data_IF_165465628533
#
_entry.id   IF_165465628533
#
_cell.length_a   1.000
_cell.length_b   1.000
_cell.length_c   1.000
_cell.angle_alpha   90.00
_cell.angle_beta   90.00
_cell.angle_gamma   90.00
#
_symmetry.space_group_name_H-M   'P 1'
#
loop_
_entity.id
_entity.type
_entity.pdbx_description
1 polymer ?
#
# COMPACT_ATOMS: atom_id res chain seq x y z
N UNK A 1 9.34 -16.69 34.25
CA UNK A 1 7.84 -16.88 34.68
C UNK A 1 7.79 -15.94 34.06
N UNK A 2 6.65 -16.42 32.78
CA UNK A 2 5.48 -15.73 32.04
C UNK A 2 4.84 -14.76 33.03
N UNK A 3 4.76 -13.67 33.33
CA UNK A 3 3.45 -13.05 33.86
C UNK A 3 2.65 -12.57 32.89
N UNK A 4 1.62 -13.46 33.58
CA UNK A 4 -0.24 -13.09 33.21
C UNK A 4 -0.59 -11.87 33.57
N UNK A 5 -0.70 -10.78 32.74
CA UNK A 5 -1.14 -9.26 33.00
C UNK A 5 -2.47 -9.72 33.08
N UNK A 6 -2.93 -10.31 34.07
CA UNK A 6 -4.45 -9.93 33.96
C UNK A 6 -5.25 -9.47 33.59
N UNK A 7 -5.46 -8.12 32.57
CA UNK A 7 -6.36 -7.05 32.36
C UNK A 7 -7.69 -7.36 33.28
N UNK A 8 -7.52 -6.40 34.41
CA UNK A 8 -9.03 -6.22 34.87
C UNK A 8 -9.98 -4.61 34.16
N UNK A 9 -10.74 -5.05 33.81
CA UNK A 9 -11.64 -4.38 33.13
C UNK A 9 -11.56 -3.08 33.11
N UNK A 10 -10.70 -2.14 33.14
CA UNK A 10 -10.62 -0.62 32.98
C UNK A 10 -10.99 -0.40 31.85
N UNK A 11 -11.99 0.37 32.00
CA UNK A 11 -12.60 1.11 30.40
C UNK A 11 -11.16 1.40 29.18
N UNK A 12 -10.51 0.60 28.10
CA UNK A 12 -9.71 1.55 27.57
C UNK A 12 -9.89 2.21 26.73
N UNK A 13 -10.21 3.33 26.51
CA UNK A 13 -10.87 4.52 25.83
C UNK A 13 -10.14 5.30 25.00
N UNK A 14 -9.87 5.22 23.60
CA UNK A 14 -9.09 5.97 22.96
C UNK A 14 -9.92 7.09 22.45
N UNK A 15 -8.71 7.80 22.69
CA UNK A 15 -9.43 9.46 22.82
C UNK A 15 -9.40 9.98 21.52
N UNK A 16 -10.71 11.05 21.17
CA UNK A 16 -11.03 11.58 20.50
C UNK A 16 -10.77 12.74 20.20
N UNK A 17 -10.39 13.61 19.14
CA UNK A 17 -10.18 15.24 19.54
C UNK A 17 -11.08 15.89 19.33
N UNK A 18 -11.34 17.52 20.38
CA UNK A 18 -12.52 18.14 20.49
C UNK A 18 -12.68 18.52 19.34
N UNK A 19 -14.05 18.05 19.12
CA UNK A 19 -14.99 18.71 17.97
C UNK A 19 -15.26 17.67 16.72
N UNK A 20 -14.15 16.42 16.73
CA UNK A 20 -14.39 15.27 15.57
C UNK A 20 -16.17 14.83 16.11
N UNK A 21 -16.89 15.13 15.25
CA UNK A 21 -18.17 14.54 15.52
C UNK A 21 -17.68 12.54 14.77
N UNK A 22 -18.27 12.23 15.92
CA UNK A 22 -18.23 10.35 15.41
C UNK A 22 -19.25 10.24 14.77
N UNK A 23 -19.63 11.02 13.55
CA UNK A 23 -20.60 10.26 12.93
C UNK A 23 -20.18 9.26 12.16
N UNK A 24 -20.54 7.84 12.91
CA UNK A 24 -20.03 6.92 11.94
C UNK A 24 -19.65 6.29 13.39
N UNK A 25 -19.78 6.11 14.24
CA UNK A 25 -19.99 5.51 15.45
C UNK A 25 -19.67 3.55 15.61
N UNK A 26 -20.51 3.54 14.27
CA UNK A 26 -20.13 1.71 14.02
C UNK A 26 -19.28 1.73 13.24
N UNK A 27 -18.47 2.40 12.67
CA UNK A 27 -16.86 2.14 12.76
C UNK A 27 -15.63 2.45 13.86
N UNK A 28 -15.91 3.14 14.93
CA UNK A 28 -15.00 2.96 15.86
C UNK A 28 -16.51 2.02 16.65
N UNK A 29 -16.49 1.09 16.85
CA UNK A 29 -17.51 0.18 17.92
C UNK A 29 -16.30 -0.42 18.92
N UNK A 30 -16.88 -0.74 19.87
CA UNK A 30 -16.04 -1.30 20.97
C UNK A 30 -15.22 -1.77 20.65
N UNK A 31 -15.80 -3.42 20.07
CA UNK A 31 -14.27 -4.59 19.19
C UNK A 31 -13.62 -3.55 18.61
N UNK A 32 -13.71 -2.63 17.40
CA UNK A 32 -13.04 -2.35 16.33
C UNK A 32 -11.28 -1.66 17.03
N UNK A 33 -12.03 -0.93 18.11
CA UNK A 33 -11.20 0.17 19.10
C UNK A 33 -10.60 -1.00 20.21
N UNK A 34 -11.28 -2.01 20.42
CA UNK A 34 -10.10 -2.81 21.21
C UNK A 34 -9.24 -3.11 20.71
N UNK A 35 -9.20 -4.01 19.57
CA UNK A 35 -8.49 -4.55 18.50
C UNK A 35 -7.27 -3.31 17.95
N UNK A 36 -7.89 -1.87 18.03
CA UNK A 36 -7.07 -1.08 17.11
C UNK A 36 -6.10 -0.61 18.51
N UNK A 37 -6.67 -0.56 19.57
CA UNK A 37 -5.42 -0.60 20.82
C UNK A 37 -4.72 -1.51 20.93
N UNK A 38 -4.66 -2.57 20.97
CA UNK A 38 -4.27 -3.99 21.13
C UNK A 38 -2.73 -3.79 20.05
N UNK A 39 -3.27 -3.78 18.75
CA UNK A 39 -2.16 -3.20 18.08
C UNK A 39 -1.26 -1.97 18.09
N UNK A 40 -1.86 -0.75 18.40
CA UNK A 40 -1.23 0.23 18.85
C UNK A 40 -0.18 0.21 20.04
N UNK A 41 -0.96 -0.69 21.19
CA UNK A 41 0.00 -1.02 22.20
C UNK A 41 1.08 -1.55 22.06
N UNK A 42 1.26 -2.98 21.38
CA UNK A 42 2.07 -3.83 20.51
C UNK A 42 3.22 -3.29 20.07
N UNK A 43 2.87 -2.39 18.82
CA UNK A 43 3.50 -2.16 17.70
C UNK A 43 4.28 -0.22 17.60
N UNK A 44 3.67 0.37 18.55
CA UNK A 44 3.42 1.85 18.68
C UNK A 44 5.00 1.95 18.57
N UNK A 45 5.98 1.49 19.74
CA UNK A 45 7.60 1.56 20.22
C UNK A 45 7.87 1.33 18.63
N UNK A 46 7.83 0.10 18.66
CA UNK A 46 8.51 -0.75 17.53
C UNK A 46 8.25 0.13 16.22
N UNK A 47 7.52 0.85 15.96
CA UNK A 47 7.60 1.81 14.37
C UNK A 47 8.43 3.09 15.03
N UNK A 48 7.94 3.87 16.59
CA UNK A 48 9.20 4.84 16.55
C UNK A 48 10.48 4.41 16.69
N UNK A 49 11.27 3.33 17.03
CA UNK A 49 12.24 2.68 16.61
C UNK A 49 12.95 3.25 15.09
N UNK A 50 12.10 2.13 14.80
CA UNK A 50 12.32 1.90 12.94
C UNK A 50 12.20 3.31 12.71
N UNK A 51 11.57 4.79 12.72
CA UNK A 51 11.51 5.82 12.10
C UNK A 51 12.72 6.79 12.87
N UNK A 52 13.53 5.82 14.02
CA UNK A 52 14.48 7.15 14.34
C UNK A 52 15.72 6.31 13.89
N UNK A 53 15.85 4.82 13.52
CA UNK A 53 16.76 4.15 12.00
C UNK A 53 16.75 4.77 10.94
N UNK A 54 15.49 5.14 10.33
CA UNK A 54 15.49 6.08 9.03
C UNK A 54 16.16 7.22 9.52
N UNK A 55 16.15 8.25 10.65
CA UNK A 55 17.35 9.52 10.66
C UNK A 55 18.68 8.92 10.50
N UNK A 56 19.15 8.21 11.66
CA UNK A 56 20.40 7.34 11.65
C UNK A 56 20.92 6.88 10.68
N UNK A 57 19.93 6.44 9.37
CA UNK A 57 20.20 5.59 8.21
C UNK A 57 20.67 6.94 7.17
N UNK A 58 20.41 8.00 7.10
CA UNK A 58 20.23 9.28 6.12
C UNK A 58 21.41 9.88 6.93
N UNK A 59 22.00 9.96 8.12
CA UNK A 59 22.93 10.57 8.82
C UNK A 59 23.55 10.07 8.52
N UNK A 60 23.94 8.72 8.08
CA UNK A 60 24.94 7.82 7.75
C UNK A 60 25.13 8.15 5.91
N UNK A 61 24.45 8.19 5.34
CA UNK A 61 24.53 8.47 4.01
C UNK A 61 24.74 9.85 3.61
N UNK A 62 24.36 11.19 4.26
CA UNK A 62 25.12 12.25 4.71
C UNK A 62 26.63 12.23 4.68
N UNK A 63 27.03 11.30 5.48
CA UNK A 63 28.48 11.14 6.13
C UNK A 63 29.37 10.25 4.81
N UNK A 64 28.41 9.93 3.68
CA UNK A 64 29.07 9.04 2.80
C UNK A 64 29.03 7.64 2.51
N UNK A 65 28.41 6.95 3.37
CA UNK A 65 27.51 5.85 3.52
C UNK A 65 26.66 5.41 2.77
N UNK A 66 26.64 5.38 1.29
CA UNK A 66 25.84 5.20 0.24
C UNK A 66 25.21 3.71 0.35
N UNK A 67 24.00 3.88 0.10
CA UNK A 67 22.61 2.27 -0.42
C UNK A 67 23.81 1.64 -0.49
N UNK A 68 23.22 0.16 -0.05
CA UNK A 68 24.04 -0.77 -0.95
C UNK A 68 23.19 -2.20 0.00
N UNK A 69 23.46 -3.12 -0.78
CA UNK A 69 23.04 -4.59 -0.24
C UNK A 69 23.85 -5.21 1.40
N UNK A 70 22.62 -4.84 2.16
CA UNK A 70 23.29 -5.47 3.46
C UNK A 70 23.81 -6.96 3.22
N UNK A 71 25.28 -6.97 3.57
CA UNK A 71 25.90 -7.91 3.62
C UNK A 71 25.42 -9.13 4.91
N UNK A 72 24.45 -9.02 5.79
CA UNK A 72 24.22 -9.54 6.52
C UNK A 72 22.93 -10.71 6.40
N UNK A 73 22.34 -9.92 5.31
CA UNK A 73 21.09 -10.55 4.66
C UNK A 73 21.52 -11.26 3.35
N UNK A 74 22.92 -11.65 3.62
CA UNK A 74 23.38 -12.19 1.70
C UNK A 74 22.60 -13.59 2.03
N UNK A 75 22.83 -14.43 2.63
CA UNK A 75 21.98 -15.55 2.52
C UNK A 75 20.49 -15.93 2.23
N UNK A 76 19.78 -14.54 2.60
CA UNK A 76 18.28 -14.39 1.93
C UNK A 76 18.47 -14.18 0.60
N UNK A 77 19.23 -13.32 -0.05
CA UNK A 77 19.64 -12.80 -1.38
C UNK A 77 19.94 -13.99 -2.18
N UNK A 78 21.04 -15.69 -1.74
CA UNK A 78 21.66 -16.68 -2.26
C UNK A 78 20.49 -17.30 -2.21
N UNK A 79 19.84 -18.00 -0.84
CA UNK A 79 19.31 -19.03 -0.49
C UNK A 79 17.88 -18.79 -1.37
N UNK A 80 17.26 -20.69 -1.72
CA UNK A 80 16.17 -20.58 -2.50
C UNK A 80 15.08 -20.68 -2.04
N UNK A 81 13.86 -19.91 -2.15
CA UNK A 81 12.76 -19.83 -1.43
C UNK A 81 11.51 -18.88 -2.15
N UNK A 82 10.49 -19.05 -2.09
CA UNK A 82 9.73 -18.07 -3.07
C UNK A 82 8.18 -17.84 -1.91
N UNK A 83 7.66 -16.71 -2.59
CA UNK A 83 6.39 -16.21 -1.48
C UNK A 83 5.23 -17.12 -1.64
N UNK A 84 4.52 -17.50 -0.93
CA UNK A 84 3.29 -17.86 -0.79
C UNK A 84 2.21 -17.95 -2.37
N UNK A 85 1.84 -18.63 -2.59
CA UNK A 85 1.36 -19.06 -3.73
C UNK A 85 -0.05 -17.87 -3.87
N UNK A 86 -0.12 -17.35 -5.03
CA UNK A 86 -1.16 -16.17 -4.84
C UNK A 86 -2.54 -16.60 -5.10
N UNK A 87 -3.19 -16.28 -4.61
CA UNK A 87 -4.82 -16.47 -4.55
C UNK A 87 -5.04 -16.09 -6.01
N UNK A 88 -6.06 -17.05 -6.82
CA UNK A 88 -6.45 -17.68 -8.16
C UNK A 88 -6.85 -15.93 -8.66
N UNK A 89 -8.06 -15.32 -7.88
CA UNK A 89 -8.56 -14.08 -8.28
C UNK A 89 -7.33 -12.87 -8.26
N UNK A 90 -6.44 -13.04 -7.92
CA UNK A 90 -5.16 -11.97 -7.62
C UNK A 90 -4.15 -12.67 -9.10
N UNK A 91 -4.36 -13.53 -9.77
CA UNK A 91 -3.90 -13.51 -10.86
C UNK A 91 -3.40 -12.64 -12.42
N UNK A 92 -4.70 -12.23 -12.35
CA UNK A 92 -4.90 -11.50 -12.93
C UNK A 92 -4.97 -9.87 -12.69
N UNK A 93 -3.64 -9.19 -12.74
CA UNK A 93 -3.63 -7.86 -12.27
C UNK A 93 -3.24 -6.63 -13.76
N UNK A 94 -3.24 -7.16 -14.49
CA UNK A 94 -2.84 -6.20 -15.67
C UNK A 94 -3.13 -4.91 -16.00
N UNK A 95 -5.00 -4.43 -15.05
CA UNK A 95 -4.80 -3.23 -15.35
C UNK A 95 -5.53 -2.95 -13.85
N UNK A 96 -4.35 -2.18 -13.33
CA UNK A 96 -4.92 -1.52 -12.11
C UNK A 96 -5.41 0.00 -12.00
N UNK A 97 -6.07 0.84 -11.65
CA UNK A 97 -6.06 2.27 -11.36
C UNK A 97 -6.50 2.55 -10.11
N UNK A 98 -5.95 3.57 -9.43
CA UNK A 98 -5.72 4.22 -8.13
C UNK A 98 -6.70 5.37 -8.29
N UNK A 99 -7.61 5.72 -6.79
CA UNK A 99 -8.27 6.90 -6.58
C UNK A 99 -8.72 7.11 -5.24
N UNK A 100 -8.77 8.02 -4.76
CA UNK A 100 -9.69 8.64 -3.48
C UNK A 100 -10.72 7.56 -2.82
N UNK A 101 -10.72 7.74 -1.54
CA UNK A 101 -11.81 6.78 -0.57
C UNK A 101 -12.96 7.63 -1.10
N UNK A 102 -12.94 8.71 -1.44
CA UNK A 102 -13.99 9.06 -2.06
C UNK A 102 -15.60 8.44 -2.60
N UNK A 103 -16.52 8.30 -1.77
CA UNK A 103 -17.84 7.63 -2.63
C UNK A 103 -18.27 6.91 -3.67
N UNK A 104 -18.24 8.30 -4.34
CA UNK A 104 -18.72 8.07 -5.96
C UNK A 104 -17.49 7.78 -7.11
N UNK A 105 -16.11 8.30 -6.59
CA UNK A 105 -15.25 7.73 -7.10
C UNK A 105 -14.87 6.04 -7.05
N UNK A 106 -14.74 5.54 -5.41
CA UNK A 106 -15.05 4.19 -5.10
C UNK A 106 -16.20 3.28 -5.95
N UNK A 107 -17.00 3.94 -6.43
CA UNK A 107 -18.20 3.33 -7.20
C UNK A 107 -18.16 3.01 -8.77
N UNK A 108 -17.34 4.33 -9.37
CA UNK A 108 -17.53 4.87 -10.85
C UNK A 108 -15.48 3.71 -10.97
N UNK A 109 -15.08 3.97 -10.21
CA UNK A 109 -13.78 2.64 -10.08
C UNK A 109 -13.74 1.33 -10.19
N UNK A 110 -14.87 1.10 -8.98
CA UNK A 110 -15.10 -0.38 -9.41
C UNK A 110 -15.76 -0.82 -10.52
N UNK A 111 -16.78 -0.53 -10.89
CA UNK A 111 -17.39 -0.15 -12.00
C UNK A 111 -16.57 -0.33 -13.18
N UNK A 112 -15.33 0.28 -13.28
CA UNK A 112 -14.55 -0.01 -14.77
C UNK A 112 -13.93 -1.34 -14.81
N UNK A 113 -14.03 -0.85 -16.52
CA UNK A 113 -13.47 -2.67 -17.09
C UNK A 113 -11.59 -2.65 -16.51
N UNK A 114 -11.77 -2.90 -15.31
CA UNK A 114 -10.13 -3.07 -14.84
C UNK A 114 -10.25 -3.93 -13.97
N UNK A 115 -8.39 -4.62 -13.14
CA UNK A 115 -9.10 -6.04 -12.40
C UNK A 115 -8.98 -5.89 -11.24
N UNK A 116 -8.38 -4.51 -10.94
CA UNK A 116 -7.96 -3.74 -8.87
C UNK A 116 -7.94 -2.49 -9.47
N UNK A 117 -8.69 -1.75 -8.70
CA UNK A 117 -8.92 -0.62 -7.58
C UNK A 117 -8.41 -0.74 -6.41
N UNK A 118 -7.15 0.11 -6.46
CA UNK A 118 -6.42 0.91 -5.09
C UNK A 118 -7.31 2.00 -4.79
N UNK A 119 -7.67 1.36 -3.62
CA UNK A 119 -8.73 2.25 -3.17
C UNK A 119 -7.48 3.26 -2.10
N UNK A 120 -7.55 4.50 -1.95
CA UNK A 120 -5.92 5.47 -1.24
C UNK A 120 -6.23 6.09 -0.21
N UNK A 121 -6.04 5.63 1.07
CA UNK A 121 -6.12 6.84 2.18
C UNK A 121 -4.29 7.15 1.80
N UNK A 122 -3.71 7.58 1.41
CA UNK A 122 -2.64 8.08 1.28
C UNK A 122 -2.14 9.52 0.33
N UNK A 123 -1.37 8.90 -0.73
CA UNK A 123 -1.57 10.39 -1.88
C UNK A 123 -3.08 10.87 -2.43
N UNK A 124 -3.95 10.28 -2.46
CA UNK A 124 -4.86 10.85 -3.18
C UNK A 124 -5.59 11.70 -2.18
N UNK A 125 -5.58 11.20 -0.75
CA UNK A 125 -6.85 11.75 -0.17
C UNK A 125 -6.11 13.05 0.69
N UNK A 126 -6.80 14.20 0.93
CA UNK A 126 -6.08 14.55 1.76
C UNK A 126 -6.64 14.46 3.45
N UNK A 127 -5.93 14.08 4.41
CA UNK A 127 -6.11 13.59 5.72
C UNK A 127 -6.93 14.13 6.62
N UNK A 128 -7.99 14.73 6.15
CA UNK A 128 -9.09 15.60 7.33
C UNK A 128 -9.60 14.84 7.88
N UNK A 129 -10.20 14.60 9.44
CA UNK A 129 -10.79 13.69 9.95
C UNK A 129 -11.83 13.05 9.16
N UNK A 130 -12.90 14.14 8.58
CA UNK A 130 -13.96 14.20 8.26
C UNK A 130 -13.30 12.57 6.54
N UNK A 131 -12.71 13.39 6.15
CA UNK A 131 -11.91 12.33 4.60
C UNK A 131 -11.34 11.13 5.55
N UNK A 132 -11.10 10.12 6.65
CA UNK A 132 -10.58 9.85 7.04
C UNK A 132 -11.91 8.57 7.40
N UNK A 133 -12.70 9.01 8.35
CA UNK A 133 -14.24 8.66 8.57
C UNK A 133 -14.95 8.44 7.53
N UNK A 134 -15.48 9.01 6.56
CA UNK A 134 -16.23 8.82 5.37
C UNK A 134 -15.16 8.02 4.30
N UNK A 135 -13.58 7.68 4.39
CA UNK A 135 -13.54 6.58 3.35
C UNK A 135 -13.39 5.65 4.35
N UNK A 136 -13.07 5.20 5.49
CA UNK A 136 -13.59 3.84 5.65
C UNK A 136 -15.13 3.43 5.89
N UNK A 137 -16.44 4.05 6.11
CA UNK A 137 -17.31 3.97 5.78
C UNK A 137 -17.07 4.00 4.67
N UNK A 138 -17.34 4.45 3.72
CA UNK A 138 -17.37 4.10 2.14
C UNK A 138 -16.41 2.99 1.70
N UNK A 139 -15.27 2.69 2.65
CA UNK A 139 -14.81 1.32 2.19
C UNK A 139 -15.48 -0.25 2.59
N UNK A 140 -15.95 -0.07 3.82
CA UNK A 140 -16.86 -0.83 4.63
C UNK A 140 -18.38 -1.39 3.48
N UNK A 141 -19.03 -0.26 2.63
CA UNK A 141 -20.14 -0.17 1.94
C UNK A 141 -19.63 -0.55 1.09
N UNK A 142 -18.18 -0.43 -0.06
CA UNK A 142 -17.88 -1.00 -0.79
C UNK A 142 -17.51 -3.02 -0.89
N UNK A 143 -16.70 -3.08 0.35
CA UNK A 143 -16.42 -4.60 0.65
C UNK A 143 -17.88 -5.28 0.61
N UNK A 144 -18.76 -4.68 1.26
CA UNK A 144 -20.42 -5.23 1.77
C UNK A 144 -21.19 -5.22 0.28
N UNK A 145 -20.83 -4.44 -0.51
CA UNK A 145 -21.49 -4.11 -1.72
C UNK A 145 -22.91 -3.78 -1.37
N UNK A 146 -22.84 -2.76 -0.75
CA UNK A 146 -23.89 -1.47 -0.63
C UNK A 146 -24.16 -0.38 -0.30
N UNK A 147 -22.46 0.06 -1.20
CA UNK A 147 -22.22 1.14 -1.66
C UNK A 147 -23.42 1.44 -2.86
N UNK A 148 -23.79 2.90 -2.02
CA UNK A 148 -24.77 3.73 -3.39
C UNK A 148 -24.23 5.07 -3.06
N UNK A 149 -24.55 6.06 -4.32
CA UNK A 149 -24.36 7.24 -4.62
C UNK A 149 -25.46 8.16 -5.41
N UNK A 150 -26.53 8.47 -4.70
CA UNK A 150 -26.98 10.12 -5.21
C UNK A 150 -26.67 11.03 -5.56
N UNK A 151 -26.51 11.98 -6.88
CA UNK A 151 -26.09 13.15 -6.71
C UNK A 151 -27.61 13.99 -6.64
N UNK A 152 -27.43 14.92 -5.88
CA UNK A 152 -28.39 15.73 -5.14
C UNK A 152 -28.94 16.78 -6.12
N UNK A 153 -27.85 17.10 -7.50
CA UNK A 153 -28.03 18.28 -8.50
C UNK A 153 -28.60 17.80 -9.61
N UNK A 154 -28.29 16.39 -9.56
CA UNK A 154 -28.59 15.65 -11.19
C UNK A 154 -29.64 14.85 -11.07
N UNK A 155 -30.11 13.90 -9.93
CA UNK A 155 -30.72 13.03 -9.26
C UNK A 155 -29.88 11.72 -9.79
N UNK A 156 -28.45 11.79 -10.32
CA UNK A 156 -28.44 10.62 -10.78
C UNK A 156 -27.95 9.48 -9.53
N UNK A 157 -28.36 8.44 -9.71
CA UNK A 157 -28.04 7.41 -9.16
C UNK A 157 -26.45 6.89 -9.40
N UNK A 158 -25.88 6.24 -8.46
CA UNK A 158 -24.23 5.42 -8.79
C UNK A 158 -24.80 4.01 -8.12
N UNK A 159 -24.67 2.64 -8.54
CA UNK A 159 -24.75 1.69 -7.68
C UNK A 159 -23.25 1.01 -8.03
N UNK A 160 -23.05 -0.52 -7.32
CA UNK A 160 -22.37 -1.28 -8.10
C UNK A 160 -22.55 -2.49 -8.99
N UNK A 161 -22.08 -2.40 -9.68
CA UNK A 161 -22.48 -3.29 -10.83
C UNK A 161 -21.86 -5.23 -9.84
N UNK A 162 -22.73 -5.99 -10.74
CA UNK A 162 -22.76 -7.12 -10.21
C UNK A 162 -21.19 -8.05 -10.17
N UNK A 163 -20.46 -7.41 -11.32
CA UNK A 163 -18.94 -7.88 -10.79
C UNK A 163 -18.27 -6.92 -11.24
N UNK A 164 -17.82 -6.18 -10.13
CA UNK A 164 -17.15 -5.15 -9.71
C UNK A 164 -15.55 -5.49 -9.58
N UNK A 165 -14.72 -4.97 -10.08
CA UNK A 165 -13.34 -4.78 -10.04
C UNK A 165 -12.64 -5.58 -8.45
N UNK A 166 -11.92 -6.38 -8.39
CA UNK A 166 -11.29 -6.41 -6.92
C UNK A 166 -10.60 -4.80 -6.27
N UNK A 167 -11.45 -4.58 -5.21
CA UNK A 167 -11.02 -3.75 -3.68
C UNK A 167 -9.62 -4.40 -3.24
N UNK A 168 -8.65 -3.13 -3.61
CA UNK A 168 -7.33 -2.91 -2.58
C UNK A 168 -7.22 -1.68 -1.31
N UNK A 169 -6.85 -1.87 -0.38
CA UNK A 169 -6.97 -1.35 0.34
C UNK A 169 -5.31 -0.28 0.33
N UNK A 170 -5.05 0.86 0.19
CA UNK A 170 -3.85 1.50 0.03
C UNK A 170 -3.67 2.36 1.67
N UNK A 171 -3.25 1.96 2.39
CA UNK A 171 -2.83 2.31 3.85
C UNK A 171 -1.67 3.87 3.89
N UNK A 172 -2.16 4.74 4.51
CA UNK A 172 -1.30 5.48 4.82
C UNK A 172 0.28 5.06 5.53
N UNK A 173 1.52 5.61 5.06
CA UNK A 173 2.46 5.12 5.46
C UNK A 173 3.06 5.34 6.70
N UNK A 174 3.64 4.07 7.30
CA UNK A 174 3.62 4.42 9.09
C UNK A 174 4.35 5.52 9.16
N UNK A 175 4.86 6.75 8.87
CA UNK A 175 5.47 7.81 9.59
C UNK A 175 4.30 8.49 9.74
N UNK A 176 3.25 8.52 9.12
CA UNK A 176 2.39 9.14 9.47
C UNK A 176 1.28 8.99 10.72
N UNK A 177 1.37 10.05 11.92
CA UNK A 177 0.09 10.03 12.68
C UNK A 177 -1.40 10.60 12.58
N UNK A 178 -2.51 10.06 12.82
CA UNK A 178 -3.38 10.37 13.12
C UNK A 178 -3.68 11.25 13.84
N UNK A 179 -3.68 12.07 14.03
CA UNK A 179 -3.48 13.36 14.98
C UNK A 179 -5.13 13.62 15.66
N UNK A 180 -6.17 12.73 15.11
CA UNK A 180 -7.62 12.53 16.15
C UNK A 180 -8.24 11.84 17.08
N UNK A 181 -7.04 10.85 16.61
CA UNK A 181 -7.36 9.72 17.65
C UNK A 181 -5.59 9.28 18.81
N UNK A 182 -5.72 9.37 20.07
CA UNK A 182 -4.48 9.08 20.85
C UNK A 182 -4.73 8.46 21.94
N UNK A 183 -4.03 7.59 22.78
CA UNK A 183 -4.27 6.99 23.62
C UNK A 183 -3.62 7.03 24.54
N UNK A 184 -3.96 7.80 25.89
CA UNK A 184 -2.39 8.20 26.89
C UNK A 184 -1.77 9.32 26.56
N UNK A 185 -2.49 10.37 25.76
CA UNK A 185 -1.76 11.79 24.71
C UNK A 185 -0.90 11.20 23.79
N UNK A 186 -0.68 9.89 23.37
CA UNK A 186 -0.31 9.83 21.91
C UNK A 186 -0.90 9.64 21.13
N UNK A 187 -0.63 10.47 19.66
CA UNK A 187 -1.71 9.93 18.40
C UNK A 187 -1.17 8.72 18.05
N UNK A 188 -2.22 8.06 17.44
CA UNK A 188 -1.89 6.56 16.99
C UNK A 188 -1.29 7.14 15.40
N UNK A 189 -0.94 5.60 14.89
CA UNK A 189 0.01 5.92 13.51
C UNK A 189 -1.03 5.50 12.90
N UNK A 190 -1.46 6.11 11.61
CA UNK A 190 -2.15 6.64 10.42
C UNK A 190 -2.55 5.15 9.63
N UNK A 191 -1.46 4.29 9.58
CA UNK A 191 -1.23 3.20 8.79
C UNK A 191 -2.05 2.30 9.75
N UNK A 192 -1.65 2.29 11.25
CA UNK A 192 -2.23 0.66 11.79
C UNK A 192 -4.06 1.47 12.02
N UNK A 193 -4.27 2.70 12.01
CA UNK A 193 -5.83 2.97 12.17
C UNK A 193 -6.67 2.41 10.40
N UNK A 194 -5.93 2.67 9.42
CA UNK A 194 -6.48 2.66 8.19
C UNK A 194 -6.84 0.71 7.85
N UNK A 195 -5.43 0.09 8.17
CA UNK A 195 -5.05 -1.14 8.09
C UNK A 195 -6.29 -2.36 8.92
N UNK A 196 -6.19 -1.60 10.51
CA UNK A 196 -6.83 -2.63 11.68
C UNK A 196 -8.68 -2.25 11.21
N UNK A 197 -8.71 -0.67 10.68
CA UNK A 197 -10.29 -0.72 10.73
C UNK A 197 -10.83 -1.24 9.57
N UNK A 198 -9.93 -1.33 8.69
CA UNK A 198 -10.20 -1.79 6.91
C UNK A 198 -10.17 -3.63 7.54
N UNK A 199 -9.43 -3.84 7.84
CA UNK A 199 -9.30 -5.07 7.87
C UNK A 199 -10.63 -5.91 9.05
N UNK A 200 -10.28 -5.29 10.08
CA UNK A 200 -11.71 -5.48 10.93
C UNK A 200 -13.52 -5.71 10.42
N UNK A 201 -13.63 -4.75 9.57
CA UNK A 201 -15.08 -4.54 9.16
C UNK A 201 -15.47 -5.35 7.95
N UNK A 202 -14.70 -5.44 7.38
CA UNK A 202 -14.28 -5.97 5.63
C UNK A 202 -14.19 -7.85 5.53
N UNK A 203 -12.93 -8.28 6.27
CA UNK A 203 -12.80 -9.43 5.99
C UNK A 203 -13.78 -10.75 5.57
N UNK A 204 -14.92 -10.51 6.70
CA UNK A 204 -15.85 -11.60 6.50
C UNK A 204 -16.86 -11.35 5.07
N UNK A 205 -16.99 -10.47 4.99
CA UNK A 205 -17.57 -9.96 3.93
C UNK A 205 -16.82 -9.94 2.08
N UNK A 206 -15.55 -9.98 2.27
CA UNK A 206 -14.71 -9.64 1.03
C UNK A 206 -14.58 -11.11 1.23
N UNK A 207 -14.43 -12.16 2.00
CA UNK A 207 -14.61 -13.45 1.88
C UNK A 207 -15.52 -14.06 0.79
N UNK A 208 -17.10 -13.98 1.65
CA UNK A 208 -17.84 -14.35 1.13
C UNK A 208 -17.93 -13.98 -0.05
N UNK A 209 -17.79 -12.71 -0.91
CA UNK A 209 -17.75 -11.99 -2.00
C UNK A 209 -16.28 -12.88 -2.86
N UNK A 210 -15.51 -13.80 -2.55
CA UNK A 210 -14.90 -14.24 -3.72
C UNK A 210 -13.42 -13.93 -3.44
N UNK A 211 -13.34 -12.97 -2.22
CA UNK A 211 -12.27 -11.66 -2.85
C UNK A 211 -11.33 -11.81 -1.44
N UNK A 212 -10.44 -11.42 -1.08
CA UNK A 212 -9.57 -11.07 0.30
C UNK A 212 -9.13 -10.30 1.23
N UNK A 213 -9.19 -9.75 1.98
CA UNK A 213 -8.68 -8.65 2.67
C UNK A 213 -7.16 -8.64 2.25
N UNK A 214 -7.56 -7.25 1.15
CA UNK A 214 -6.24 -7.07 0.09
C UNK A 214 -5.40 -5.52 0.18
N UNK A 215 -3.94 -5.08 0.39
CA UNK A 215 -3.37 -4.21 0.99
C UNK A 215 -2.67 -3.86 -0.27
N UNK A 216 -2.34 -3.18 -0.07
CA UNK A 216 -1.01 -2.17 -0.47
C UNK A 216 -0.39 -1.25 0.43
N UNK A 217 1.45 -1.43 0.44
CA UNK A 217 2.16 -0.68 1.72
C UNK A 217 2.98 -0.22 1.38
N UNK A 218 2.48 1.19 1.69
CA UNK A 218 3.39 2.83 0.63
C UNK A 218 4.71 2.80 1.73
N UNK A 219 5.64 3.40 1.47
CA UNK A 219 7.03 4.50 1.80
C UNK A 219 7.79 3.31 2.59
N UNK A 220 7.89 2.03 2.50
CA UNK A 220 8.98 1.49 3.17
C UNK A 220 9.93 1.50 2.78
N UNK A 221 11.35 2.01 3.74
CA UNK A 221 12.71 1.89 3.63
C UNK A 221 13.60 1.06 3.95
N UNK A 222 13.03 -0.56 4.86
CA UNK A 222 14.05 -1.07 5.26
C UNK A 222 13.26 -2.28 5.17
N UNK A 223 13.62 -3.67 5.37
CA UNK A 223 13.24 -5.18 5.53
C UNK A 223 12.67 -5.10 6.94
N UNK A 224 13.24 -4.16 7.83
CA UNK A 224 12.56 -4.48 9.03
C UNK A 224 11.57 -4.06 9.40
N UNK A 225 10.55 -2.84 8.65
CA UNK A 225 9.53 -2.21 8.84
C UNK A 225 8.87 -3.17 8.10
N UNK A 226 9.41 -4.35 7.06
CA UNK A 226 8.32 -5.60 6.36
C UNK A 226 8.41 -6.52 7.33
N UNK A 227 9.05 -6.64 8.36
CA UNK A 227 9.13 -7.36 9.32
C UNK A 227 8.19 -7.00 10.56
N UNK A 228 8.25 -5.85 10.66
CA UNK A 228 6.86 -5.21 11.43
C UNK A 228 5.84 -5.32 10.94
N UNK A 229 5.11 -5.25 9.38
CA UNK A 229 4.13 -4.93 8.95
C UNK A 229 3.56 -6.70 8.83
N UNK A 230 4.43 -7.69 9.29
CA UNK A 230 4.33 -9.28 8.95
C UNK A 230 3.82 -9.30 10.26
N UNK A 231 4.65 -8.85 11.24
CA UNK A 231 3.73 -9.16 12.57
C UNK A 231 2.59 -8.91 13.07
N UNK A 232 2.55 -7.60 12.17
CA UNK A 232 1.34 -6.51 12.40
C UNK A 232 0.10 -7.11 11.85
N UNK A 233 0.72 -7.99 10.52
CA UNK A 233 -0.66 -8.62 9.56
C UNK A 233 -1.06 -9.99 10.59
N UNK A 234 -0.15 -10.90 11.20
CA UNK A 234 -0.03 -12.04 11.60
C UNK A 234 -0.51 -11.80 13.15
N UNK A 235 -0.49 -11.00 13.94
CA UNK A 235 -1.37 -10.38 14.74
C UNK A 235 -2.65 -10.18 15.06
N UNK A 236 -3.05 -9.54 13.80
CA UNK A 236 -4.30 -9.37 13.41
C UNK A 236 -5.23 -10.32 13.12
N UNK A 237 -4.40 -11.60 12.05
CA UNK A 237 -5.20 -12.36 12.04
C UNK A 237 -5.42 -13.56 13.45
N UNK A 238 -4.41 -13.61 13.87
CA UNK A 238 -4.62 -14.57 15.06
C UNK A 238 -5.56 -13.91 15.74
N UNK A 239 -5.84 -12.31 16.27
CA UNK A 239 -6.64 -12.02 16.71
C UNK A 239 -8.63 -12.17 16.25
N UNK A 240 -8.24 -12.22 15.35
CA UNK A 240 -9.61 -12.25 14.24
C UNK A 240 -10.04 -13.84 14.19
N UNK A 241 -9.00 -14.50 14.14
CA UNK A 241 -9.68 -16.27 14.10
C UNK A 241 -8.98 -16.40 12.66
N UNK A 242 -8.50 -15.77 11.49
CA UNK A 242 -8.00 -15.90 10.56
C UNK A 242 -6.82 -16.78 10.20
N UNK A 243 -6.70 -17.64 9.06
CA UNK A 243 -5.92 -18.78 8.80
C UNK A 243 -4.51 -17.74 8.29
N UNK A 244 -3.72 -18.09 8.59
CA UNK A 244 -2.42 -17.23 8.33
C UNK A 244 -1.66 -16.97 6.65
N UNK A 245 -1.75 -16.20 6.29
CA UNK A 245 -1.38 -15.69 4.72
C UNK A 245 -3.42 -15.12 4.24
N UNK A 246 -4.63 -15.44 5.25
CA UNK A 246 -5.72 -14.56 4.73
C UNK A 246 -5.20 -13.10 4.07
N UNK A 247 -4.69 -12.18 4.71
CA UNK A 247 -4.31 -11.12 4.22
C UNK A 247 -3.73 -11.60 3.34
N UNK A 248 -3.62 -10.31 1.88
CA UNK A 248 -2.51 -10.14 1.14
C UNK A 248 -1.86 -8.91 0.55
N UNK A 249 -0.54 -8.57 0.96
CA UNK A 249 -0.26 -7.54 0.24
C UNK A 249 0.77 -7.31 -0.70
N UNK A 250 0.60 -5.75 -1.57
CA UNK A 250 1.31 -5.69 -2.40
C UNK A 250 2.60 -4.59 -1.49
N UNK A 251 3.74 -4.25 -1.91
CA UNK A 251 4.51 -3.43 -1.27
C UNK A 251 4.91 -2.55 -2.79
N UNK A 252 5.00 -1.08 -2.43
CA UNK A 252 5.59 -0.07 -2.94
C UNK A 252 7.19 -0.06 -3.08
N UNK A 253 7.68 -0.22 -3.95
CA UNK A 253 9.05 0.08 -3.65
C UNK A 253 9.27 1.40 -4.73
N UNK A 254 9.27 2.48 -3.60
CA UNK A 254 9.05 3.79 -4.18
C UNK A 254 10.31 4.79 -2.76
N UNK A 255 11.26 3.87 -2.27
CA UNK A 255 12.31 4.63 -2.06
C UNK A 255 13.51 4.19 -1.94
N UNK A 256 14.92 4.69 -2.55
CA UNK A 256 16.35 4.38 -2.72
C UNK A 256 16.54 3.48 -1.71
N UNK A 257 16.18 3.40 -0.24
CA UNK A 257 16.95 2.21 0.52
C UNK A 257 16.18 1.19 0.25
N UNK A 258 14.85 0.96 0.11
CA UNK A 258 14.24 -0.32 -0.33
C UNK A 258 15.00 -1.02 -1.26
N UNK A 259 15.11 -0.18 -2.51
CA UNK A 259 15.84 -0.75 -3.57
C UNK A 259 16.98 -1.78 -3.60
N UNK A 260 17.63 -1.50 -2.36
CA UNK A 260 18.83 -2.44 -2.04
C UNK A 260 18.42 -3.75 -0.87
N UNK A 261 16.78 -3.75 -0.80
CA UNK A 261 16.27 -4.86 0.43
C UNK A 261 15.04 -5.55 -0.23
N UNK A 262 14.82 -5.37 -1.71
CA UNK A 262 13.87 -6.11 -1.85
C UNK A 262 13.57 -7.83 -1.73
N UNK A 263 14.65 -8.72 -1.58
CA UNK A 263 14.68 -9.72 -1.40
C UNK A 263 14.45 -9.77 0.01
N UNK A 264 15.20 -9.35 1.00
CA UNK A 264 14.65 -9.12 2.11
C UNK A 264 13.17 -9.11 2.65
N UNK A 265 12.55 -7.44 1.79
CA UNK A 265 11.72 -6.91 2.00
C UNK A 265 10.31 -8.36 1.72
N UNK A 266 10.33 -9.00 0.82
CA UNK A 266 10.04 -10.34 0.11
C UNK A 266 9.51 -11.36 1.41
N UNK A 267 11.33 -11.44 1.59
CA UNK A 267 11.18 -12.61 2.47
C UNK A 267 10.33 -12.70 3.96
N UNK A 268 11.03 -11.49 4.79
CA UNK A 268 9.55 -11.39 5.34
C UNK A 268 8.51 -11.03 5.38
N UNK A 269 7.79 -10.95 4.36
CA UNK A 269 6.67 -10.39 4.19
C UNK A 269 5.86 -12.38 3.23
N UNK A 270 6.83 -13.24 3.36
CA UNK A 270 6.45 -14.32 1.97
C UNK A 270 5.13 -14.78 2.57
N UNK A 271 4.44 -15.17 3.73
CA UNK A 271 3.23 -15.38 3.77
C UNK A 271 2.52 -14.89 3.27
N UNK A 272 2.45 -13.41 3.57
CA UNK A 272 1.25 -12.15 2.75
C UNK A 272 1.66 -11.45 1.38
N UNK A 273 3.07 -11.32 0.92
CA UNK A 273 3.45 -10.78 -0.16
C UNK A 273 2.50 -11.56 -1.46
N UNK A 274 2.26 -10.96 -2.32
CA UNK A 274 1.72 -11.04 -3.46
C UNK A 274 3.08 -10.16 -4.86
N UNK A 275 3.01 -9.47 -4.26
CA UNK A 275 4.18 -8.47 -5.40
C UNK A 275 4.61 -7.62 -4.79
N UNK A 276 5.57 -6.90 -5.72
CA UNK A 276 6.21 -5.16 -5.42
C UNK A 276 5.66 -4.58 -7.08
N UNK A 277 5.11 -3.07 -6.68
CA UNK A 277 5.19 -2.21 -7.07
C UNK A 277 6.34 -1.14 -7.28
N UNK A 278 6.15 -0.86 -8.87
CA UNK A 278 7.64 -0.08 -9.30
C UNK A 278 7.33 1.14 -9.05
N UNK A 279 7.04 2.32 -8.11
CA UNK A 279 6.53 3.88 -7.64
C UNK A 279 7.56 4.27 -8.07
N UNK A 280 6.88 5.34 -9.57
CA UNK A 280 8.06 5.72 -10.27
C UNK A 280 8.42 7.35 -9.35
N UNK A 281 7.38 8.37 -9.32
CA UNK A 281 7.51 9.58 -8.58
C UNK A 281 8.36 9.63 -7.35
N UNK A 282 7.74 8.87 -6.21
CA UNK A 282 8.26 8.94 -5.12
C UNK A 282 9.82 8.38 -4.97
N UNK A 283 9.94 7.50 -6.31
CA UNK A 283 11.29 6.67 -5.68
C UNK A 283 12.41 8.31 -6.58
N UNK A 284 12.08 8.91 -7.21
CA UNK A 284 13.09 9.79 -7.70
C UNK A 284 12.56 10.80 -6.41
N UNK A 285 11.78 11.48 -5.90
CA UNK A 285 12.33 12.06 -5.01
C UNK A 285 12.69 11.69 -3.84
N UNK A 286 12.87 10.19 -3.74
CA UNK A 286 13.25 9.99 -2.56
C UNK A 286 15.02 9.84 -2.85
N UNK A 287 15.27 9.79 -4.13
CA UNK A 287 16.78 9.54 -5.12
C UNK A 287 17.27 10.94 -4.39
N UNK A 288 16.57 12.01 -4.48
CA UNK A 288 16.74 13.40 -4.33
C UNK A 288 17.01 13.95 -2.83
N UNK A 289 16.08 13.25 -2.13
CA UNK A 289 15.70 13.30 -0.50
C UNK A 289 17.33 12.84 0.15
N UNK A 290 17.64 10.97 -0.61
CA UNK A 290 18.74 10.19 0.35
C UNK A 290 19.97 11.09 0.08
N UNK A 291 19.90 11.48 -1.32
CA UNK A 291 21.64 11.77 -1.97
C UNK A 291 21.80 12.79 -1.77
N UNK A 292 21.12 13.88 -1.18
CA UNK A 292 20.79 15.78 -0.86
C UNK A 292 22.51 16.02 -0.89
N UNK A 293 22.87 15.24 0.16
CA UNK A 293 24.63 15.83 0.33
C UNK A 293 25.37 15.44 -0.65
N UNK A 294 24.87 15.12 -2.22
CA UNK A 294 25.58 15.20 -3.02
C UNK A 294 25.81 15.72 -4.54
N UNK A 295 25.97 16.83 -4.64
CA UNK A 295 25.74 17.89 -5.38
C UNK A 295 26.20 17.19 -7.34
N UNK A 296 27.26 16.20 -7.21
CA UNK A 296 27.03 14.98 -8.51
C UNK A 296 25.93 14.38 -8.64
N UNK A 297 25.12 13.81 -7.77
CA UNK A 297 23.65 13.57 -7.85
C UNK A 297 22.40 13.94 -8.14
N UNK A 298 22.39 15.58 -8.47
CA UNK A 298 21.74 16.43 -8.63
C UNK A 298 20.86 16.28 -10.18
N UNK A 299 19.95 15.45 -9.53
CA UNK A 299 18.86 15.32 -11.22
C UNK A 299 18.94 16.75 -11.77
N UNK A 300 18.33 16.28 -13.54
CA UNK A 300 17.97 17.60 -14.06
C UNK A 300 16.29 17.55 -13.87
N UNK A 301 15.65 18.61 -14.66
CA UNK A 301 14.46 19.06 -14.01
C UNK A 301 13.36 17.38 -14.63
N UNK A 302 12.59 17.62 -13.67
CA UNK A 302 11.38 16.41 -13.75
C UNK A 302 11.06 15.98 -14.93
N UNK A 303 10.83 16.97 -15.83
CA UNK A 303 10.02 16.43 -17.41
C UNK A 303 10.81 16.05 -17.90
N UNK A 304 12.04 16.11 -17.91
CA UNK A 304 13.25 15.16 -18.59
C UNK A 304 13.64 13.94 -18.66
N UNK A 305 13.08 13.49 -17.08
CA UNK A 305 13.50 11.77 -16.54
C UNK A 305 12.52 10.95 -16.68
N UNK A 306 13.01 10.60 -17.73
CA UNK A 306 12.24 8.63 -18.53
C UNK A 306 12.43 8.02 -17.59
N UNK A 307 11.64 6.74 -17.77
CA UNK A 307 12.05 5.78 -17.55
C UNK A 307 13.62 5.24 -18.07
N UNK A 308 13.87 5.62 -19.15
CA UNK A 308 15.08 5.78 -20.19
C UNK A 308 16.45 5.77 -19.05
N UNK A 309 16.31 6.47 -18.02
CA UNK A 309 17.13 6.65 -17.36
C UNK A 309 17.71 5.87 -16.31
N UNK A 310 19.21 5.72 -16.39
CA UNK A 310 19.81 4.43 -15.88
C UNK A 310 19.76 4.13 -14.46
N UNK A 311 19.51 5.22 -13.96
CA UNK A 311 19.06 4.98 -12.23
C UNK A 311 17.81 4.22 -12.51
N UNK A 312 16.74 4.66 -12.91
CA UNK A 312 14.82 4.03 -13.01
C UNK A 312 15.24 2.82 -13.67
N UNK A 313 16.17 2.68 -15.23
CA UNK A 313 15.92 1.10 -15.76
C UNK A 313 16.57 -0.18 -14.92
N UNK A 314 17.58 0.56 -14.47
CA UNK A 314 18.50 -0.33 -12.90
C UNK A 314 17.53 -0.64 -12.15
N UNK A 315 16.93 0.20 -11.31
CA UNK A 315 15.80 0.11 -10.22
C UNK A 315 14.62 -0.97 -11.16
N UNK A 316 14.21 -0.76 -12.30
CA UNK A 316 12.86 -1.24 -12.90
C UNK A 316 13.20 -2.84 -13.19
N UNK A 317 14.50 -2.71 -13.57
CA UNK A 317 14.97 -4.22 -13.86
C UNK A 317 15.36 -5.26 -12.95
N UNK A 318 15.91 -4.47 -11.69
CA UNK A 318 16.11 -5.14 -10.29
C UNK A 318 14.76 -5.73 -10.01
N UNK A 319 13.98 -4.95 -9.40
CA UNK A 319 12.49 -5.21 -9.29
C UNK A 319 11.79 -6.72 -10.21
N UNK A 320 11.72 -6.36 -10.98
CA UNK A 320 11.17 -7.19 -12.08
C UNK A 320 12.17 -8.78 -11.82
N UNK A 321 13.21 -8.45 -12.01
CA UNK A 321 14.21 -9.93 -11.79
C UNK A 321 13.93 -10.72 -10.19
N UNK A 322 14.20 -10.12 -9.32
CA UNK A 322 13.68 -10.03 -7.47
C UNK A 322 12.67 -10.94 -7.74
N UNK A 323 11.47 -10.41 -8.22
CA UNK A 323 9.98 -10.76 -8.37
C UNK A 323 9.62 -12.12 -8.69
N UNK A 324 10.64 -12.15 -9.80
CA UNK A 324 10.13 -13.22 -11.07
C UNK A 324 11.08 -14.31 -10.23
N UNK A 325 12.22 -14.60 -9.77
CA UNK A 325 13.05 -15.30 -8.66
C UNK A 325 12.04 -15.77 -7.73
N UNK A 326 11.57 -14.87 -6.92
CA UNK A 326 10.61 -15.37 -6.27
C UNK A 326 8.89 -15.53 -6.19
N UNK A 327 8.86 -15.88 -7.04
CA UNK A 327 7.54 -16.30 -7.28
C UNK A 327 6.25 -14.79 -7.58
N UNK A 328 6.93 -13.47 -7.07
CA UNK A 328 5.89 -12.71 -6.92
C UNK A 328 5.78 -11.79 -8.04
N UNK A 329 4.54 -11.25 -8.09
CA UNK A 329 4.69 -9.81 -9.09
C UNK A 329 5.12 -8.93 -9.29
N UNK A 330 5.46 -8.61 -10.36
CA UNK A 330 5.98 -6.93 -10.86
C UNK A 330 4.88 -6.14 -11.06
N UNK A 331 5.06 -5.16 -10.42
CA UNK A 331 3.84 -4.17 -10.84
C UNK A 331 4.34 -3.01 -11.23
N UNK A 332 4.18 -2.39 -12.31
CA UNK A 332 3.79 -1.30 -13.11
C UNK A 332 3.93 -0.23 -11.97
N UNK A 333 4.74 0.55 -11.97
CA UNK A 333 3.76 2.30 -11.76
C UNK A 333 2.92 2.99 -12.26
N UNK A 334 2.60 3.95 -11.86
CA UNK A 334 0.90 4.72 -12.58
C UNK A 334 2.09 5.67 -13.91
N UNK A 335 0.74 5.38 -14.67
CA UNK A 335 0.81 6.05 -15.87
C UNK A 335 0.75 7.75 -15.24
N UNK A 336 1.64 8.12 -15.49
CA UNK A 336 0.72 10.14 -15.19
C UNK A 336 0.56 10.72 -16.12
N UNK A 337 -0.37 10.42 -16.66
CA UNK A 337 -0.95 11.28 -17.89
C UNK A 337 -2.49 11.22 -17.76
N UNK A 338 -2.70 13.13 -17.93
CA UNK A 338 -4.00 13.05 -17.23
C UNK A 338 -4.66 13.10 -18.86
N UNK A 339 -5.71 12.11 -18.78
CA UNK A 339 -6.34 12.69 -20.39
C UNK A 339 -6.82 13.76 -20.55
N UNK A 340 -6.97 13.81 -21.91
CA UNK A 340 -7.05 15.50 -22.21
C UNK A 340 -8.60 15.18 -22.55
N UNK A 341 -9.72 16.38 -23.33
CA UNK A 341 -10.58 16.33 -23.85
C UNK A 341 -10.67 16.04 -25.22
N UNK A 342 -9.59 16.40 -25.59
CA UNK A 342 -9.35 16.13 -26.87
C UNK A 342 -8.83 14.59 -27.42
N UNK A 343 -9.53 14.18 -27.89
CA UNK A 343 -9.92 12.46 -28.60
C UNK A 343 -8.19 12.53 -29.43
N UNK A 344 -7.44 13.35 -30.03
CA UNK A 344 -6.39 13.40 -30.70
C UNK A 344 -5.45 12.97 -29.72
N UNK A 345 -4.97 13.85 -29.30
CA UNK A 345 -4.74 13.92 -27.97
C UNK A 345 -4.56 12.78 -26.89
N UNK A 346 -5.46 12.06 -26.88
CA UNK A 346 -5.88 10.79 -25.84
C UNK A 346 -5.14 9.55 -26.84
N UNK A 347 -5.08 9.68 -27.99
CA UNK A 347 -5.01 8.78 -28.89
C UNK A 347 -2.77 8.70 -28.67
N UNK A 348 -2.95 10.21 -28.84
CA UNK A 348 -0.96 10.00 -28.99
C UNK A 348 -0.28 9.96 -27.65
N UNK A 349 -1.48 9.92 -26.35
CA UNK A 349 -1.05 9.72 -24.89
C UNK A 349 -1.20 7.94 -24.93
N UNK A 350 -2.29 7.53 -25.25
CA UNK A 350 -1.99 6.17 -25.38
C UNK A 350 -1.18 5.50 -25.64
N UNK A 351 -0.64 5.90 -27.02
CA UNK A 351 0.29 5.01 -27.82
C UNK A 351 1.68 5.61 -26.78
N UNK A 352 1.76 6.36 -25.90
CA UNK A 352 2.85 7.14 -25.41
C UNK A 352 2.80 6.04 -24.17
N UNK A 353 1.81 5.74 -23.10
CA UNK A 353 1.56 5.35 -21.97
C UNK A 353 2.11 3.98 -22.51
N UNK A 354 1.47 3.37 -23.67
CA UNK A 354 1.31 1.54 -24.27
C UNK A 354 2.67 1.53 -24.41
N UNK A 355 3.98 2.41 -25.35
CA UNK A 355 4.98 2.12 -25.79
C UNK A 355 5.96 2.11 -24.07
N UNK A 356 5.58 3.34 -23.19
CA UNK A 356 6.64 3.40 -21.97
C UNK A 356 6.22 1.66 -21.29
N UNK A 357 4.75 1.39 -20.99
CA UNK A 357 4.80 0.33 -20.11
C UNK A 357 5.20 -0.80 -20.95
N UNK A 358 4.89 -1.04 -22.14
CA UNK A 358 5.47 -2.78 -22.79
C UNK A 358 6.99 -2.45 -23.14
N UNK A 359 7.54 -1.35 -22.87
CA UNK A 359 9.36 -1.63 -23.08
C UNK A 359 9.94 -1.75 -21.97
N UNK A 360 9.53 -1.52 -21.08
CA UNK A 360 10.17 -1.32 -19.52
C UNK A 360 9.46 -2.32 -18.27
N UNK A 361 8.48 -2.84 -18.36
CA UNK A 361 8.00 -3.98 -17.42
C UNK A 361 7.47 -4.94 -18.15
N UNK A 362 7.15 -4.89 -19.26
CA UNK A 362 6.46 -5.92 -19.49
C UNK A 362 7.01 -7.20 -20.43
N UNK A 363 7.99 -6.01 -21.65
CA UNK A 363 8.92 -6.88 -21.79
C UNK A 363 9.72 -7.97 -21.23
N UNK A 364 9.72 -7.39 -19.97
CA UNK A 364 10.39 -8.59 -18.95
C UNK A 364 9.61 -9.76 -18.58
N UNK A 365 8.12 -9.17 -18.71
CA UNK A 365 6.85 -10.33 -18.53
C UNK A 365 6.31 -11.11 -19.06
N UNK A 366 7.50 -11.18 -20.63
CA UNK A 366 7.05 -12.04 -21.82
C UNK A 366 7.20 -13.29 -21.57
N UNK A 367 7.25 -14.63 -20.70
CA UNK A 367 6.73 -15.61 -21.21
C UNK A 367 6.05 -15.58 -22.74
N UNK A 368 5.70 -16.30 -23.78
CA UNK A 368 5.55 -16.14 -24.94
C UNK A 368 4.10 -16.19 -25.17
N UNK A 369 3.01 -16.87 -24.10
CA UNK A 369 1.56 -16.88 -23.64
C UNK A 369 1.25 -15.67 -23.32
N UNK A 370 1.69 -14.24 -23.21
CA UNK A 370 0.81 -13.40 -22.97
C UNK A 370 0.92 -12.43 -24.43
N UNK A 371 0.60 -12.76 -25.40
CA UNK A 371 0.44 -11.86 -27.09
C UNK A 371 -1.02 -11.01 -26.29
N UNK A 372 -0.67 -9.75 -26.32
CA UNK A 372 -2.31 -9.15 -26.30
C UNK A 372 -2.72 -9.26 -28.40
N UNK A 373 -3.91 -9.65 -28.27
CA UNK A 373 -4.52 -8.92 -29.07
C UNK A 373 -5.61 -7.90 -28.92
N UNK A 374 -5.29 -6.66 -29.59
CA UNK A 374 -6.33 -5.67 -29.00
C UNK A 374 -7.57 -6.00 -30.26
#
# INVERSE_FOLDING_TARGET
SLGFISFLRGEIILNFSKGTSVSGSEIFSEDAQDLLMKVHLKFNNQIDMLLDERKKYQNNVDQGVLPSFDPLTEEIRKSDWTVRNIPENLKDRRIEITGPVDRKMIINALNSNVNVFMADFEDSLSPTWDNIQNGLVNMRDAAHRTISFQNNITHKEYNLNPDPAILMCRVRGLHLKEKHISYDGVSLYGALVDFTMYLFHNHQALNRNGSGPYFYIPKLQSYHEAKVWSDIISFCEDELGLKRGTVRVTCLIETLPAVFQMDEILYFLKDHIVGLNCGRWDYIFSFIKTLQAFPEKLLPDRNIITMNQPFLTSYSTLLVNTCHRRGAFAMGGMAAVIPSKIQDENLKILQKVSAVSYTHLRAHETREDLVWRL
#
